data_IF_213079562103
#
_entry.id   IF_213079562103
#
_cell.length_a   1.000
_cell.length_b   1.000
_cell.length_c   1.000
_cell.angle_alpha   90.00
_cell.angle_beta   90.00
_cell.angle_gamma   90.00
#
_symmetry.space_group_name_H-M   'P 1'
#
loop_
_entity.id
_entity.type
_entity.pdbx_description
1 polymer ?
#
# COMPACT_ATOMS: atom_id res chain seq x y z
N UNK A 1 -19.00 39.49 38.17
CA UNK A 1 -19.40 40.42 38.30
C UNK A 1 -19.71 41.37 37.09
N UNK A 2 -20.32 42.05 36.29
CA UNK A 2 -21.14 41.90 35.32
C UNK A 2 -21.12 42.78 34.09
N UNK A 3 -21.91 42.75 33.15
CA UNK A 3 -23.09 42.42 32.73
C UNK A 3 -23.30 42.35 31.49
N UNK A 4 -24.03 41.72 31.07
CA UNK A 4 -25.44 42.23 30.32
C UNK A 4 -25.05 43.09 29.18
N UNK A 5 -25.91 43.44 28.28
CA UNK A 5 -27.22 43.08 27.89
C UNK A 5 -27.54 43.80 26.49
N UNK A 6 -28.16 43.03 25.61
CA UNK A 6 -29.14 43.42 24.49
C UNK A 6 -29.15 44.20 23.20
N UNK A 7 -30.04 43.68 21.84
CA UNK A 7 -31.22 43.29 22.11
C UNK A 7 -31.52 44.37 20.58
N UNK A 8 -32.23 43.21 19.75
CA UNK A 8 -33.37 43.15 19.10
C UNK A 8 -33.35 43.72 17.50
N UNK A 9 -34.27 43.23 16.90
CA UNK A 9 -35.49 43.49 15.81
C UNK A 9 -35.29 44.97 15.22
N UNK A 10 -35.48 44.45 13.94
CA UNK A 10 -36.80 43.92 13.28
C UNK A 10 -36.98 44.38 11.80
N UNK A 11 -37.73 43.69 10.91
CA UNK A 11 -38.83 43.76 9.87
C UNK A 11 -38.25 43.95 8.66
N UNK A 12 -38.56 43.37 7.21
CA UNK A 12 -39.57 43.21 6.50
C UNK A 12 -39.50 44.26 5.15
N UNK A 13 -39.71 43.95 4.08
CA UNK A 13 -40.53 44.00 3.14
C UNK A 13 -40.00 43.58 1.84
N UNK A 14 -41.25 42.89 1.23
CA UNK A 14 -41.25 41.92 -0.06
C UNK A 14 -41.18 43.26 -1.23
N UNK A 15 -40.82 42.29 -2.07
CA UNK A 15 -41.25 43.27 -3.78
C UNK A 15 -40.85 41.79 -4.48
N UNK A 16 -41.99 41.47 -5.27
CA UNK A 16 -42.62 40.97 -6.17
C UNK A 16 -41.68 41.31 -7.69
N UNK A 17 -41.13 40.74 -8.49
CA UNK A 17 -41.00 41.15 -9.86
C UNK A 17 -41.09 39.60 -10.35
N UNK A 18 -41.90 39.56 -10.90
CA UNK A 18 -41.97 37.86 -12.39
C UNK A 18 -41.62 38.50 -13.41
N UNK A 19 -40.50 37.89 -13.91
CA UNK A 19 -40.23 38.02 -15.29
C UNK A 19 -40.00 36.68 -15.63
N UNK A 20 -40.79 36.30 -16.58
CA UNK A 20 -40.55 34.99 -17.26
C UNK A 20 -39.83 34.53 -18.59
N UNK A 21 -38.39 33.73 -18.25
CA UNK A 21 -37.48 33.76 -19.67
C UNK A 21 -37.85 31.91 -19.86
N UNK A 22 -38.16 31.52 -21.15
CA UNK A 22 -38.63 30.49 -21.72
C UNK A 22 -37.86 29.77 -21.25
N UNK A 23 -37.78 27.99 -20.56
CA UNK A 23 -37.03 26.95 -20.12
C UNK A 23 -36.42 25.73 -21.53
N UNK A 24 -34.99 26.41 -21.26
CA UNK A 24 -34.44 24.86 -21.89
C UNK A 24 -34.54 23.69 -21.04
N UNK A 25 -35.39 22.78 -21.68
CA UNK A 25 -34.86 21.74 -20.77
C UNK A 25 -34.07 20.85 -21.37
N UNK A 26 -33.33 21.15 -20.21
CA UNK A 26 -31.95 20.11 -20.02
C UNK A 26 -32.48 18.84 -19.84
N UNK A 27 -32.68 17.78 -20.31
CA UNK A 27 -33.12 16.40 -19.94
C UNK A 27 -32.33 16.17 -18.54
N UNK A 28 -32.57 16.71 -18.01
CA UNK A 28 -31.74 16.05 -16.19
C UNK A 28 -31.75 14.46 -16.40
N UNK A 29 -30.83 13.83 -16.39
CA UNK A 29 -30.75 12.73 -16.03
C UNK A 29 -31.64 11.86 -14.65
N UNK A 30 -32.46 11.33 -14.77
CA UNK A 30 -32.86 10.59 -13.37
C UNK A 30 -32.51 10.39 -12.87
N UNK A 31 -32.12 10.84 -11.55
CA UNK A 31 -31.37 9.97 -10.24
C UNK A 31 -31.60 9.04 -9.88
N UNK A 32 -30.99 7.98 -10.23
CA UNK A 32 -31.31 6.46 -9.46
C UNK A 32 -31.72 6.50 -8.57
N UNK A 33 -32.71 6.19 -8.19
CA UNK A 33 -34.25 5.90 -6.88
C UNK A 33 -32.85 5.22 -6.31
N UNK A 34 -32.13 5.66 -5.74
CA UNK A 34 -31.24 4.43 -4.37
C UNK A 34 -32.32 4.65 -3.44
N UNK A 35 -32.56 3.02 -2.60
CA UNK A 35 -34.09 2.98 -1.84
C UNK A 35 -33.33 3.79 -0.63
N UNK A 36 -34.39 4.28 0.58
CA UNK A 36 -33.72 4.99 1.77
C UNK A 36 -32.62 4.25 2.23
N UNK A 37 -31.84 4.53 2.94
CA UNK A 37 -31.04 3.81 3.55
C UNK A 37 -29.56 3.56 2.73
N UNK A 38 -29.38 2.98 1.74
CA UNK A 38 -28.45 3.05 1.20
C UNK A 38 -27.23 4.16 1.19
N UNK A 39 -25.92 3.80 1.35
CA UNK A 39 -24.81 4.73 1.54
C UNK A 39 -24.44 5.00 -0.28
N UNK A 40 -24.38 6.54 -0.40
CA UNK A 40 -23.67 7.11 -1.75
C UNK A 40 -22.58 7.11 -1.62
N UNK A 41 -21.95 6.31 -2.58
CA UNK A 41 -20.26 6.89 -1.96
C UNK A 41 -19.71 7.14 -3.58
N UNK A 42 -19.04 8.30 -2.86
CA UNK A 42 -18.04 9.09 -4.36
C UNK A 42 -16.70 8.37 -4.63
N UNK A 43 -16.01 8.84 -5.55
CA UNK A 43 -14.79 8.58 -5.58
C UNK A 43 -13.96 9.15 -4.75
N UNK A 44 -13.90 10.14 -4.32
CA UNK A 44 -13.03 10.87 -3.06
C UNK A 44 -13.52 10.23 -1.67
N UNK A 45 -14.73 9.65 -1.42
CA UNK A 45 -15.12 9.51 -0.08
C UNK A 45 -14.54 7.75 -0.30
N UNK A 46 -14.39 7.21 -1.25
CA UNK A 46 -14.05 6.01 -1.49
C UNK A 46 -12.07 5.90 -1.00
N UNK A 47 -11.91 7.00 -1.87
CA UNK A 47 -10.37 6.93 -1.74
C UNK A 47 -10.11 7.40 -0.12
N UNK A 48 -10.50 8.23 0.58
CA UNK A 48 -10.30 8.41 1.82
C UNK A 48 -10.69 7.27 2.70
N UNK A 49 -11.98 6.71 2.68
CA UNK A 49 -12.16 5.45 3.76
C UNK A 49 -10.68 4.70 3.77
N UNK A 50 -10.25 4.23 2.29
CA UNK A 50 -9.80 3.52 2.51
C UNK A 50 -7.92 3.37 2.07
N UNK A 51 -7.62 4.60 2.12
CA UNK A 51 -6.18 5.29 2.84
C UNK A 51 -6.39 4.74 4.56
N UNK A 52 -7.52 4.94 5.25
CA UNK A 52 -7.21 4.94 6.39
C UNK A 52 -7.89 3.44 6.88
N UNK A 53 -8.68 2.45 6.21
CA UNK A 53 -9.03 1.41 6.47
C UNK A 53 -8.61 -0.11 6.03
N UNK A 54 -7.94 0.26 4.89
CA UNK A 54 -7.23 -0.56 3.92
C UNK A 54 -6.39 -1.71 4.81
N UNK A 55 -6.61 -2.76 4.68
CA UNK A 55 -5.17 -3.60 6.01
C UNK A 55 -3.84 -3.84 5.41
N UNK A 56 -3.88 -3.20 3.93
CA UNK A 56 -2.20 -3.49 3.27
C UNK A 56 -1.74 -2.28 3.76
N UNK A 57 -2.48 -0.96 3.48
CA UNK A 57 -1.80 0.11 4.17
C UNK A 57 -1.41 0.34 5.82
N UNK A 58 -2.69 -0.27 6.39
CA UNK A 58 -2.11 -0.44 7.44
C UNK A 58 -1.20 -1.26 8.13
N UNK A 59 -0.93 -2.44 7.17
CA UNK A 59 0.44 -3.06 7.69
C UNK A 59 1.84 -2.67 7.36
N UNK A 60 1.59 -1.95 5.75
CA UNK A 60 2.80 -1.16 5.83
C UNK A 60 3.27 0.24 7.06
N UNK A 61 2.09 0.61 7.66
CA UNK A 61 2.53 1.91 8.46
C UNK A 61 3.09 1.02 9.57
N UNK A 62 2.53 -0.12 9.99
CA UNK A 62 3.27 -1.18 11.13
C UNK A 62 4.40 -1.33 11.17
N UNK A 63 4.91 -1.34 9.74
CA UNK A 63 6.36 -1.96 9.43
C UNK A 63 7.50 -0.57 9.61
N UNK A 64 6.77 0.49 9.35
CA UNK A 64 6.99 1.97 9.52
C UNK A 64 7.56 1.58 11.39
N UNK A 65 6.52 1.44 11.87
CA UNK A 65 6.49 1.60 13.69
C UNK A 65 7.40 0.62 13.94
N UNK A 66 7.28 -0.35 13.27
CA UNK A 66 8.87 -1.71 13.42
C UNK A 66 9.88 -1.23 13.76
N UNK A 67 9.98 -0.19 12.37
CA UNK A 67 11.54 0.09 12.13
C UNK A 67 11.75 1.23 13.19
N UNK A 68 11.02 2.12 13.76
CA UNK A 68 11.78 3.32 14.28
C UNK A 68 11.87 2.28 15.51
N UNK A 69 10.89 1.52 15.76
CA UNK A 69 11.27 0.77 17.56
C UNK A 69 12.48 -0.03 17.59
N UNK A 70 12.91 -0.70 16.13
CA UNK A 70 14.11 -1.11 15.77
C UNK A 70 15.51 0.09 15.93
N UNK A 71 15.24 1.23 15.30
CA UNK A 71 16.06 2.19 15.72
C UNK A 71 16.20 2.85 17.26
N UNK A 72 14.80 2.76 17.74
CA UNK A 72 14.95 3.22 19.49
C UNK A 72 16.21 2.64 20.48
N UNK A 73 15.31 0.94 19.51
CA UNK A 73 16.44 -0.29 20.24
C UNK A 73 18.03 -0.16 19.66
N UNK A 74 18.59 0.45 18.41
CA UNK A 74 19.57 0.30 18.25
C UNK A 74 20.32 1.37 18.73
N UNK A 75 19.64 2.69 19.62
CA UNK A 75 20.49 4.00 20.21
C UNK A 75 20.38 3.53 21.40
N UNK A 76 20.04 2.35 21.74
CA UNK A 76 20.16 1.82 23.59
C UNK A 76 21.98 1.24 23.58
N UNK A 77 22.49 1.00 22.50
CA UNK A 77 23.88 0.17 22.66
C UNK A 77 24.88 1.40 22.82
N UNK A 78 24.24 2.12 22.47
CA UNK A 78 25.29 3.51 22.62
C UNK A 78 25.86 3.75 24.35
N UNK A 79 24.29 3.21 25.00
CA UNK A 79 24.51 3.27 26.72
C UNK A 79 25.54 1.77 26.85
N UNK A 80 25.93 2.22 27.95
CA UNK A 80 26.19 0.99 29.17
C UNK A 80 24.90 0.03 29.32
N UNK A 81 25.88 -1.28 28.82
CA UNK A 81 25.33 -2.33 29.23
C UNK A 81 25.51 -3.36 30.70
N UNK A 82 24.15 -3.34 31.47
CA UNK A 82 24.39 -4.04 33.09
C UNK A 82 23.73 -5.37 32.90
N UNK A 83 24.71 -6.40 33.00
CA UNK A 83 24.65 -7.70 33.02
C UNK A 83 24.66 -8.56 34.64
N UNK A 84 24.07 -8.86 35.16
CA UNK A 84 23.55 -10.25 35.84
C UNK A 84 23.57 -11.27 35.81
N UNK A 85 24.41 -12.31 36.45
CA UNK A 85 24.55 -13.57 35.79
C UNK A 85 24.94 -14.29 37.42
N UNK A 86 23.64 -15.17 38.04
CA UNK A 86 23.44 -15.82 38.85
C UNK A 86 24.11 -17.40 38.49
N UNK A 87 25.06 -18.33 39.49
CA UNK A 87 25.01 -19.49 39.06
C UNK A 87 25.65 -20.33 40.72
N UNK A 88 24.78 -21.56 40.16
CA UNK A 88 25.20 -22.25 42.10
C UNK A 88 25.74 -23.81 40.86
N UNK A 89 26.80 -23.93 41.99
CA UNK A 89 28.15 -25.25 41.22
C UNK A 89 27.66 -26.06 42.81
N UNK A 90 28.06 -27.59 42.22
CA UNK A 90 28.48 -28.28 43.17
C UNK A 90 29.47 -28.59 42.53
N UNK A 91 30.89 -29.05 43.40
CA UNK A 91 31.67 -29.96 42.84
C UNK A 91 31.79 -31.08 42.62
N UNK A 92 31.87 -31.84 42.19
CA UNK A 92 31.77 -33.76 42.19
C UNK A 92 32.84 -33.95 43.15
N UNK A 93 34.47 -33.67 42.36
CA UNK A 93 35.65 -34.21 43.18
C UNK A 93 36.35 -32.73 43.84
N UNK A 94 37.16 -33.60 44.81
CA UNK A 94 38.24 -32.35 45.45
C UNK A 94 39.22 -32.69 44.67
N UNK A 95 40.07 -31.10 44.77
CA UNK A 95 41.18 -31.07 44.31
C UNK A 95 42.14 -30.48 45.41
N UNK A 96 43.46 -31.14 45.60
CA UNK A 96 44.46 -30.89 46.20
C UNK A 96 45.47 -30.00 45.34
N UNK A 97 45.70 -28.51 46.57
CA UNK A 97 46.72 -27.70 45.64
C UNK A 97 47.76 -27.82 46.90
N UNK A 98 48.92 -27.94 46.82
CA UNK A 98 50.08 -27.64 47.73
C UNK A 98 50.82 -26.46 47.93
N UNK A 99 50.72 -25.61 48.75
CA UNK A 99 51.58 -24.39 48.78
C UNK A 99 53.06 -24.79 49.44
N UNK A 100 53.99 -24.76 49.02
CA UNK A 100 55.65 -25.05 49.34
C UNK A 100 55.85 -23.62 50.53
N UNK A 101 56.78 -23.91 51.20
CA UNK A 101 57.26 -23.09 52.45
C UNK A 101 57.63 -22.36 51.59
N UNK A 102 57.20 -20.88 52.16
CA UNK A 102 57.99 -19.82 51.95
C UNK A 102 57.17 -19.17 50.53
N UNK A 103 56.03 -19.93 49.91
CA UNK A 103 55.62 -19.40 48.28
C UNK A 103 55.12 -17.88 48.36
N UNK A 104 54.79 -17.34 49.30
CA UNK A 104 54.46 -16.53 49.83
C UNK A 104 55.09 -15.10 50.06
N UNK A 105 56.46 -15.38 50.27
CA UNK A 105 57.35 -15.05 50.55
C UNK A 105 57.99 -15.03 52.07
N UNK A 106 58.05 -14.43 52.79
CA UNK A 106 59.06 -14.31 54.43
C UNK A 106 58.86 -13.06 54.96
N UNK A 107 58.56 -13.16 56.30
CA UNK A 107 58.09 -12.18 57.22
C UNK A 107 59.04 -12.11 58.18
N UNK A 108 59.13 -11.09 58.94
CA UNK A 108 60.12 -10.98 59.83
C UNK A 108 59.59 -12.69 61.01
N UNK A 109 58.81 -12.94 60.64
CA UNK A 109 58.08 -14.04 62.13
C UNK A 109 58.80 -15.39 61.27
N UNK A 110 58.94 -15.16 60.24
CA UNK A 110 59.52 -16.77 59.14
C UNK A 110 58.65 -16.89 58.00
N UNK A 111 59.05 -17.67 56.71
CA UNK A 111 58.45 -17.78 55.82
C UNK A 111 56.81 -17.92 55.58
N UNK A 112 56.10 -17.98 54.07
CA UNK A 112 54.45 -17.99 54.58
C UNK A 112 54.22 -18.42 52.94
N UNK A 113 53.71 -19.96 53.49
CA UNK A 113 53.76 -20.82 54.80
C UNK A 113 54.76 -21.04 55.37
N UNK A 114 54.87 -21.19 57.02
CA UNK A 114 56.03 -21.65 57.23
C UNK A 114 56.30 -23.68 57.04
N UNK A 115 55.15 -24.12 56.87
CA UNK A 115 55.97 -25.37 55.98
C UNK A 115 54.73 -25.44 55.00
N UNK A 116 54.66 -26.61 54.35
CA UNK A 116 54.01 -27.16 52.98
C UNK A 116 53.07 -26.97 53.27
N UNK A 117 51.74 -26.55 53.08
CA UNK A 117 50.58 -26.89 53.33
C UNK A 117 49.66 -27.18 52.11
N UNK A 118 48.80 -28.12 52.56
CA UNK A 118 47.98 -29.08 51.49
C UNK A 118 46.41 -28.10 51.53
N UNK A 119 45.80 -27.80 50.96
CA UNK A 119 44.86 -27.03 50.98
C UNK A 119 43.78 -27.95 49.80
N UNK A 120 42.89 -28.75 50.40
CA UNK A 120 41.57 -29.22 49.42
C UNK A 120 40.50 -28.61 49.54
N UNK A 121 40.07 -28.80 48.07
CA UNK A 121 38.90 -28.01 47.57
C UNK A 121 37.52 -28.71 48.65
N UNK A 122 37.16 -27.81 48.75
CA UNK A 122 35.63 -28.11 49.15
C UNK A 122 34.85 -28.55 48.48
N UNK A 123 33.59 -29.74 48.15
CA UNK A 123 32.37 -30.35 47.69
C UNK A 123 31.05 -29.68 48.26
N UNK A 124 31.40 -29.18 48.72
CA UNK A 124 29.80 -27.91 49.28
C UNK A 124 29.87 -27.35 48.01
N UNK A 125 27.98 -27.11 48.25
CA UNK A 125 27.72 -26.21 47.13
C UNK A 125 28.11 -24.81 47.26
N UNK A 126 28.68 -24.08 45.92
CA UNK A 126 29.10 -22.87 46.30
C UNK A 126 27.91 -21.45 44.74
N UNK A 127 27.23 -20.97 45.66
CA UNK A 127 26.80 -20.23 44.74
C UNK A 127 27.45 -18.46 44.20
N UNK A 128 27.10 -17.98 43.44
CA UNK A 128 28.02 -16.85 42.76
C UNK A 128 26.91 -15.98 42.38
N UNK A 129 26.83 -14.74 42.19
CA UNK A 129 26.48 -13.48 41.59
C UNK A 129 27.44 -12.30 40.82
N UNK A 130 27.02 -12.72 39.40
CA UNK A 130 28.22 -11.66 38.76
C UNK A 130 27.63 -10.33 38.42
N UNK A 131 27.70 -9.44 38.64
CA UNK A 131 27.27 -7.64 38.40
C UNK A 131 28.67 -7.40 37.27
N UNK A 132 27.79 -7.28 35.68
CA UNK A 132 29.04 -6.48 34.93
C UNK A 132 28.48 -5.68 34.03
N UNK A 133 29.16 -4.15 34.47
CA UNK A 133 28.51 -3.13 33.48
C UNK A 133 30.03 -3.10 32.18
N UNK A 134 29.50 -2.72 31.26
CA UNK A 134 30.12 -2.54 29.88
C UNK A 134 29.77 -1.38 29.42
N UNK A 135 30.74 -0.54 29.05
CA UNK A 135 30.82 0.51 28.00
C UNK A 135 31.30 0.13 26.82
N UNK A 136 30.35 0.08 25.73
CA UNK A 136 31.50 0.58 24.58
C UNK A 136 32.35 2.09 24.51
N UNK A 137 33.66 2.43 23.91
CA UNK A 137 34.29 3.11 23.66
C UNK A 137 34.63 3.47 22.48
N UNK A 138 35.39 2.60 22.02
CA UNK A 138 35.95 2.48 20.01
C UNK A 138 34.95 2.50 19.14
N UNK A 139 33.54 1.55 19.46
CA UNK A 139 32.40 1.18 19.15
C UNK A 139 31.55 2.05 18.72
N UNK A 140 31.44 2.96 19.31
CA UNK A 140 30.91 3.84 19.02
C UNK A 140 30.28 5.07 17.73
N UNK A 141 31.31 4.89 17.19
CA UNK A 141 31.41 5.43 15.66
C UNK A 141 30.29 3.92 15.25
N UNK A 142 31.10 2.59 15.02
CA UNK A 142 30.25 1.74 14.52
C UNK A 142 28.83 1.73 14.78
N UNK A 143 28.39 1.73 16.27
CA UNK A 143 26.78 1.96 16.57
C UNK A 143 26.01 3.13 16.18
N UNK A 144 26.94 4.45 15.92
CA UNK A 144 26.17 5.70 15.16
C UNK A 144 26.13 5.07 13.82
N UNK A 145 26.91 4.38 13.03
CA UNK A 145 26.16 4.37 11.55
C UNK A 145 25.51 2.95 11.09
N UNK A 146 25.53 1.94 12.18
CA UNK A 146 24.69 1.24 12.38
C UNK A 146 22.76 1.91 12.50
N UNK A 147 22.65 3.07 13.69
CA UNK A 147 21.86 3.67 13.80
C UNK A 147 21.43 4.70 12.47
N UNK A 148 22.14 4.91 12.11
CA UNK A 148 22.22 5.75 10.33
C UNK A 148 21.69 4.80 9.50
N UNK A 149 22.48 3.35 9.43
CA UNK A 149 21.45 2.42 8.44
C UNK A 149 20.03 2.09 8.85
N UNK A 150 19.38 2.00 10.29
CA UNK A 150 18.14 1.15 10.60
C UNK A 150 17.41 2.71 10.28
N UNK A 151 17.64 3.95 10.28
CA UNK A 151 17.20 5.01 9.69
C UNK A 151 16.23 5.34 8.35
N UNK A 152 17.77 5.07 7.97
CA UNK A 152 17.75 4.34 6.25
C UNK A 152 16.46 3.16 6.29
N UNK A 153 16.56 2.73 6.75
CA UNK A 153 15.85 1.38 6.55
C UNK A 153 14.13 1.62 6.88
N UNK A 154 13.66 2.81 7.96
CA UNK A 154 12.57 3.39 8.09
C UNK A 154 12.51 4.32 7.00
N UNK A 155 13.13 4.88 6.03
CA UNK A 155 12.80 6.03 5.13
C UNK A 155 12.59 4.99 4.02
N UNK A 156 13.14 4.12 3.97
CA UNK A 156 12.89 2.93 2.95
C UNK A 156 11.34 2.56 3.02
N UNK A 157 10.86 1.90 4.02
CA UNK A 157 9.19 1.98 4.56
C UNK A 157 8.43 3.19 4.61
N UNK A 158 9.29 4.07 4.79
CA UNK A 158 7.88 5.22 4.22
C UNK A 158 7.62 5.15 2.57
N UNK A 159 8.31 4.87 1.84
CA UNK A 159 8.52 5.29 0.09
C UNK A 159 7.74 3.87 0.27
N UNK A 160 7.72 2.89 0.62
CA UNK A 160 7.13 1.51 0.23
C UNK A 160 5.27 1.42 0.46
N UNK A 161 5.56 2.69 1.81
CA UNK A 161 3.77 2.95 2.40
C UNK A 161 3.58 3.84 1.07
N UNK A 162 4.46 4.60 0.15
CA UNK A 162 3.66 5.52 -0.47
C UNK A 162 3.29 4.70 -2.07
N UNK A 163 4.14 3.68 -2.25
CA UNK A 163 4.08 3.02 -3.37
C UNK A 163 3.13 2.36 -3.31
N UNK A 164 2.80 1.68 -2.03
CA UNK A 164 0.90 0.60 -1.61
C UNK A 164 -0.11 2.13 -1.37
N UNK A 165 -0.19 3.25 -0.79
CA UNK A 165 -1.07 4.09 -0.99
C UNK A 165 -1.03 4.61 -2.08
N UNK A 166 -0.36 4.49 -3.46
CA UNK A 166 -0.41 5.18 -4.72
C UNK A 166 -1.04 4.02 -5.29
N UNK A 167 -0.83 2.77 -5.78
CA UNK A 167 -1.26 1.57 -5.95
C UNK A 167 -2.99 1.25 -5.39
N UNK A 168 -3.06 1.33 -3.98
CA UNK A 168 -4.25 1.30 -3.53
C UNK A 168 -5.14 2.24 -4.33
N UNK A 169 -5.11 3.67 -4.56
CA UNK A 169 -5.37 4.81 -4.68
C UNK A 169 -5.96 4.29 -6.31
N UNK A 170 -5.00 3.50 -7.11
CA UNK A 170 -5.63 3.86 -8.45
C UNK A 170 -6.22 2.19 -8.61
N UNK A 171 -6.04 0.97 -7.80
CA UNK A 171 -6.98 0.00 -7.68
C UNK A 171 -8.79 0.30 -7.44
N UNK A 172 -8.79 1.49 -6.29
CA UNK A 172 -10.28 1.80 -6.55
C UNK A 172 -10.73 2.46 -7.28
N UNK A 173 -9.94 3.81 -7.76
CA UNK A 173 -10.20 4.28 -9.34
C UNK A 173 -10.85 3.26 -10.05
N UNK A 174 -10.36 1.80 -10.40
CA UNK A 174 -10.58 1.17 -11.07
C UNK A 174 -11.61 0.40 -11.57
N UNK A 175 -11.87 -0.08 -9.58
CA UNK A 175 -12.58 -0.81 -9.37
C UNK A 175 -14.13 0.04 -9.27
N UNK A 176 -13.92 1.20 -8.79
CA UNK A 176 -14.99 2.40 -8.58
C UNK A 176 -15.44 2.50 -10.68
N UNK A 177 -14.62 2.47 -11.29
CA UNK A 177 -15.60 2.52 -13.07
C UNK A 177 -15.74 1.47 -13.18
N UNK A 178 -15.05 0.19 -13.36
CA UNK A 178 -15.81 -0.97 -13.39
C UNK A 178 -17.32 -1.16 -12.91
N UNK A 179 -17.73 -0.66 -11.67
CA UNK A 179 -18.38 -0.90 -10.95
C UNK A 179 -19.14 -0.24 -12.09
N UNK A 180 -19.44 1.34 -12.13
CA UNK A 180 -19.48 2.59 -13.00
C UNK A 180 -20.40 1.23 -14.69
N UNK A 181 -19.36 0.71 -15.08
CA UNK A 181 -19.13 0.40 -16.15
C UNK A 181 -20.20 -0.91 -16.51
N UNK A 182 -20.52 -1.74 -15.29
CA UNK A 182 -21.52 -2.81 -14.97
C UNK A 182 -22.84 -2.00 -14.93
N UNK A 183 -22.83 -1.07 -13.73
CA UNK A 183 -24.07 -0.31 -14.12
C UNK A 183 -24.84 -0.20 -15.53
N UNK A 184 -23.76 0.36 -16.62
CA UNK A 184 -24.50 0.97 -17.80
C UNK A 184 -24.83 -0.54 -18.49
N UNK A 185 -23.51 -1.61 -18.18
CA UNK A 185 -24.51 -2.89 -19.43
C UNK A 185 -25.20 -3.17 -18.76
N UNK A 186 -25.71 -3.34 -17.39
CA UNK A 186 -27.02 -3.80 -16.45
C UNK A 186 -28.17 -3.28 -17.62
N UNK A 187 -28.18 -1.43 -17.51
CA UNK A 187 -29.24 -1.00 -17.85
C UNK A 187 -29.50 -1.32 -19.83
N UNK A 188 -28.22 -1.42 -20.48
CA UNK A 188 -28.25 -2.08 -21.79
C UNK A 188 -29.60 -2.87 -21.71
N UNK A 189 -28.69 -3.86 -20.68
CA UNK A 189 -29.29 -5.58 -21.45
C UNK A 189 -30.88 -5.55 -20.68
N UNK A 190 -31.26 -4.69 -20.18
CA UNK A 190 -32.52 -4.28 -19.52
C UNK A 190 -33.14 -3.27 -20.54
N UNK A 191 -32.81 -2.73 -21.50
CA UNK A 191 -33.39 -2.46 -22.75
C UNK A 191 -33.41 -3.53 -24.12
N UNK A 192 -32.38 -3.76 -24.02
CA UNK A 192 -32.81 -5.26 -25.07
C UNK A 192 -34.02 -6.31 -24.61
N UNK A 193 -34.14 -6.25 -23.79
CA UNK A 193 -35.13 -7.49 -22.58
C UNK A 193 -36.58 -6.82 -23.20
N UNK A 194 -36.80 -5.73 -22.80
CA UNK A 194 -37.57 -4.52 -23.06
C UNK A 194 -37.79 -4.37 -24.57
N UNK A 195 -37.10 -4.00 -25.49
CA UNK A 195 -37.35 -4.56 -26.96
C UNK A 195 -37.64 -6.00 -27.28
N UNK A 196 -36.98 -7.20 -27.02
CA UNK A 196 -37.54 -8.67 -27.25
C UNK A 196 -38.88 -8.97 -26.63
N UNK A 197 -39.33 -8.63 -25.43
CA UNK A 197 -40.35 -8.98 -25.11
C UNK A 197 -41.48 -8.22 -25.72
N UNK A 198 -41.44 -6.68 -26.43
CA UNK A 198 -42.50 -6.86 -27.58
C UNK A 198 -41.90 -7.21 -28.92
N UNK A 199 -41.41 -7.62 -29.37
CA UNK A 199 -41.28 -8.40 -30.25
C UNK A 199 -41.66 -9.43 -30.36
N UNK A 200 -41.35 -10.74 -29.07
CA UNK A 200 -42.23 -11.22 -29.02
C UNK A 200 -43.60 -11.21 -28.68
N UNK A 201 -43.93 -10.65 -27.98
CA UNK A 201 -45.61 -10.10 -28.84
C UNK A 201 -46.46 -10.06 -29.86
N UNK A 202 -45.38 -9.19 -30.39
CA UNK A 202 -46.27 -8.87 -31.69
C UNK A 202 -45.86 -9.82 -32.55
N UNK A 203 -44.67 -10.56 -33.06
CA UNK A 203 -44.38 -11.77 -33.76
C UNK A 203 -45.55 -13.21 -33.32
N UNK A 204 -45.84 -12.84 -31.85
CA UNK A 204 -46.97 -13.97 -31.65
C UNK A 204 -48.35 -14.13 -32.34
N UNK A 205 -48.44 -12.16 -32.24
CA UNK A 205 -50.25 -12.04 -32.97
C UNK A 205 -49.91 -12.05 -34.51
N UNK A 206 -49.16 -12.34 -35.01
CA UNK A 206 -48.59 -12.10 -36.50
C UNK A 206 -48.36 -13.86 -36.78
N UNK A 207 -48.13 -14.31 -36.13
CA UNK A 207 -47.92 -16.31 -35.85
C UNK A 207 -49.37 -16.45 -36.31
N UNK A 208 -50.45 -15.79 -35.30
CA UNK A 208 -51.91 -16.45 -34.78
C UNK A 208 -52.54 -16.04 -36.02
N UNK A 209 -52.28 -15.23 -36.95
CA UNK A 209 -52.69 -14.57 -38.10
C UNK A 209 -52.49 -15.04 -39.32
N UNK A 210 -51.49 -16.07 -39.32
CA UNK A 210 -50.26 -16.70 -39.92
C UNK A 210 -49.68 -15.85 -41.20
N UNK A 211 -49.52 -14.75 -40.86
CA UNK A 211 -48.67 -13.78 -41.58
C UNK A 211 -47.03 -13.89 -41.65
N UNK A 212 -46.69 -14.79 -40.41
CA UNK A 212 -45.03 -14.80 -39.80
C UNK A 212 -44.91 -16.22 -39.59
N UNK A 213 -44.20 -17.15 -39.80
CA UNK A 213 -43.79 -18.55 -39.88
C UNK A 213 -43.45 -19.18 -38.24
N UNK A 214 -44.16 -19.69 -37.76
CA UNK A 214 -43.69 -20.33 -36.28
C UNK A 214 -42.14 -20.13 -35.85
N UNK A 215 -40.93 -20.34 -36.93
CA UNK A 215 -39.85 -20.27 -36.66
C UNK A 215 -38.80 -19.04 -36.06
N UNK A 216 -39.84 -17.79 -36.36
CA UNK A 216 -39.55 -16.56 -36.19
C UNK A 216 -40.18 -16.23 -35.37
N UNK A 217 -40.83 -16.17 -34.91
CA UNK A 217 -41.31 -16.41 -33.15
C UNK A 217 -40.49 -16.97 -32.34
N UNK A 218 -39.87 -18.33 -32.43
CA UNK A 218 -38.83 -19.10 -31.84
C UNK A 218 -37.44 -18.50 -31.75
N UNK A 219 -37.15 -17.69 -33.07
CA UNK A 219 -35.67 -17.08 -32.97
C UNK A 219 -36.04 -15.62 -32.03
N UNK A 220 -37.22 -15.04 -31.85
CA UNK A 220 -37.52 -14.28 -30.84
C UNK A 220 -36.98 -14.39 -29.14
N UNK A 221 -37.88 -15.43 -29.27
CA UNK A 221 -37.91 -16.11 -27.83
C UNK A 221 -36.51 -16.62 -27.78
N UNK A 222 -35.93 -17.56 -28.77
CA UNK A 222 -34.08 -17.37 -28.02
C UNK A 222 -33.45 -16.39 -27.68
N UNK A 223 -33.47 -14.99 -28.72
CA UNK A 223 -32.92 -13.60 -28.41
C UNK A 223 -33.45 -13.23 -26.78
N UNK A 224 -34.73 -13.34 -26.66
CA UNK A 224 -35.29 -12.83 -25.25
C UNK A 224 -34.40 -13.24 -24.08
N UNK A 225 -33.93 -15.00 -23.94
CA UNK A 225 -34.19 -15.95 -23.61
C UNK A 225 -32.58 -15.46 -23.03
N UNK A 226 -31.39 -15.55 -24.41
CA UNK A 226 -30.26 -14.89 -24.48
C UNK A 226 -30.01 -13.24 -23.91
N UNK A 227 -30.87 -12.43 -24.20
CA UNK A 227 -30.73 -11.05 -23.18
C UNK A 227 -31.01 -11.43 -21.68
N UNK A 228 -31.65 -11.85 -21.12
CA UNK A 228 -32.32 -12.46 -19.83
C UNK A 228 -31.10 -13.31 -19.01
N UNK A 229 -30.33 -14.00 -19.96
CA UNK A 229 -28.95 -14.47 -19.21
C UNK A 229 -28.12 -13.69 -19.15
N UNK A 230 -28.04 -12.94 -19.88
CA UNK A 230 -26.66 -11.95 -20.28
C UNK A 230 -27.26 -10.66 -18.86
N UNK A 231 -28.46 -10.47 -18.71
CA UNK A 231 -28.58 -9.49 -17.59
C UNK A 231 -28.06 -10.17 -16.21
N UNK A 232 -28.21 -11.30 -15.92
CA UNK A 232 -28.24 -11.93 -15.00
C UNK A 232 -26.82 -12.03 -14.63
N UNK A 233 -25.76 -12.81 -15.97
CA UNK A 233 -24.57 -12.95 -15.82
C UNK A 233 -23.55 -11.02 -15.33
N UNK A 234 -24.49 -9.56 -15.91
CA UNK A 234 -24.20 -8.61 -15.67
C UNK A 234 -24.28 -8.26 -14.00
N UNK A 235 -25.28 -8.18 -13.78
CA UNK A 235 -25.61 -8.39 -12.04
C UNK A 235 -24.83 -8.88 -11.45
N UNK A 236 -24.53 -10.29 -11.45
CA UNK A 236 -23.41 -11.39 -10.64
C UNK A 236 -22.12 -10.58 -11.00
N UNK A 237 -21.76 -10.21 -12.39
CA UNK A 237 -20.32 -9.13 -12.30
C UNK A 237 -20.59 -7.98 -11.41
N UNK A 238 -21.66 -7.29 -11.49
CA UNK A 238 -21.89 -5.95 -10.61
C UNK A 238 -21.44 -6.55 -8.92
N UNK A 239 -22.01 -7.56 -8.53
CA UNK A 239 -21.95 -8.19 -7.04
C UNK A 239 -20.87 -8.06 -6.68
N UNK A 240 -19.98 -9.18 -7.63
CA UNK A 240 -18.47 -8.91 -7.23
C UNK A 240 -17.47 -8.20 -7.38
N UNK A 241 -17.89 -6.94 -8.27
CA UNK A 241 -17.38 -5.96 -8.13
C UNK A 241 -17.58 -5.33 -7.29
N UNK A 242 -18.50 -4.74 -6.41
CA UNK A 242 -18.88 -4.23 -5.24
C UNK A 242 -18.77 -4.95 -3.97
N UNK A 243 -17.92 -6.28 -3.80
CA UNK A 243 -17.34 -7.08 -2.51
C UNK A 243 -16.29 -6.60 -2.61
N UNK A 244 -15.59 -6.87 -4.33
CA UNK A 244 -14.10 -6.02 -4.01
C UNK A 244 -14.08 -4.86 -4.17
N UNK A 245 -14.71 -3.89 -4.04
CA UNK A 245 -14.61 -2.55 -3.68
C UNK A 245 -14.40 -2.35 -1.87
N UNK A 246 -15.40 -3.02 -1.48
CA UNK A 246 -15.97 -3.45 -0.31
C UNK A 246 -14.41 -3.42 0.25
N UNK A 247 -13.73 -4.93 -0.15
CA UNK A 247 -12.42 -5.26 0.34
C UNK A 247 -11.38 -4.56 0.44
N UNK A 248 -11.42 -4.01 -0.57
CA UNK A 248 -10.34 -2.67 -1.17
C UNK A 248 -10.81 -1.11 0.25
N UNK A 249 -12.01 -1.11 0.61
CA UNK A 249 -12.33 0.06 1.82
C UNK A 249 -11.74 -0.67 2.58
N UNK A 250 -11.29 -1.77 2.89
CA UNK A 250 -11.11 -2.31 4.30
C UNK A 250 -12.43 -2.77 5.25
N UNK A 251 -13.86 -2.59 4.40
CA UNK A 251 -15.00 -3.02 5.64
C UNK A 251 -15.58 -4.29 5.17
N UNK A 252 -16.48 -4.76 5.33
CA UNK A 252 -17.28 -6.06 4.89
C UNK A 252 -18.04 -6.12 3.65
N UNK A 253 -17.27 -7.38 3.24
CA UNK A 253 -17.68 -7.29 2.17
C UNK A 253 -19.04 -7.38 1.52
N UNK A 254 -20.19 -7.68 2.53
CA UNK A 254 -21.67 -7.52 2.33
C UNK A 254 -22.29 -6.21 2.53
N UNK A 255 -21.62 -5.21 2.96
CA UNK A 255 -22.06 -4.04 2.88
C UNK A 255 -22.53 -3.15 1.62
N UNK A 256 -23.73 -3.23 2.23
CA UNK A 256 -24.41 -2.86 0.07
C UNK A 256 -23.62 -0.86 0.13
N UNK A 257 -23.86 -0.63 -0.77
CA UNK A 257 -23.67 1.11 -1.54
C UNK A 257 -24.12 0.90 -2.69
N UNK A 258 -24.52 2.21 -2.86
CA UNK A 258 -24.56 3.01 -4.46
C UNK A 258 -23.54 3.67 -5.38
N UNK A 259 -22.81 3.59 -6.23
CA UNK A 259 -22.19 4.76 -6.80
C UNK A 259 -22.86 5.56 -6.83
N UNK A 260 -22.27 6.52 -6.81
CA UNK A 260 -22.38 8.17 -7.83
C UNK A 260 -21.53 8.29 -9.28
N UNK A 261 -22.56 8.29 -10.33
CA UNK A 261 -22.19 8.85 -11.64
C UNK A 261 -21.22 9.86 -11.51
N UNK A 262 -19.99 10.04 -11.78
CA UNK A 262 -18.92 11.15 -11.89
C UNK A 262 -19.35 12.43 -12.59
N UNK A 263 -19.12 13.60 -12.68
CA UNK A 263 -19.26 14.09 -13.39
C UNK A 263 -18.39 14.63 -14.77
N UNK A 264 -19.28 14.66 -15.91
CA UNK A 264 -18.69 14.06 -17.19
C UNK A 264 -18.04 15.65 -17.34
N UNK A 265 -18.09 16.86 -16.97
CA UNK A 265 -17.61 17.93 -17.15
C UNK A 265 -16.31 18.05 -17.17
N UNK A 266 -15.40 17.28 -16.44
CA UNK A 266 -13.87 17.24 -16.31
C UNK A 266 -13.16 16.23 -17.64
N UNK A 267 -13.77 16.12 -18.90
CA UNK A 267 -13.43 16.04 -19.74
C UNK A 267 -12.83 17.60 -20.26
N UNK A 268 -13.52 18.71 -20.36
CA UNK A 268 -13.00 19.75 -21.08
C UNK A 268 -11.92 20.19 -20.15
N UNK A 269 -10.89 19.88 -19.20
CA UNK A 269 -9.99 20.47 -18.71
C UNK A 269 -9.08 20.06 -18.87
N UNK A 270 -8.30 18.80 -19.48
CA UNK A 270 -7.64 17.69 -19.79
C UNK A 270 -6.00 18.95 -21.03
N UNK A 271 -5.05 19.34 -19.79
CA UNK A 271 -4.26 20.22 -20.51
C UNK A 271 -3.67 18.77 -21.36
N UNK A 272 -3.07 19.11 -22.57
CA UNK A 272 -2.15 18.19 -23.35
C UNK A 272 -0.89 18.32 -22.07
N UNK A 273 -0.72 16.66 -22.08
CA UNK A 273 0.49 16.66 -21.05
C UNK A 273 1.56 15.89 -22.52
N UNK A 274 2.53 16.87 -22.22
CA UNK A 274 3.57 16.29 -22.60
C UNK A 274 4.58 14.90 -22.27
N UNK A 275 5.07 14.07 -23.59
CA UNK A 275 5.57 12.95 -22.95
C UNK A 275 6.82 13.16 -21.92
N UNK A 276 7.79 14.18 -22.67
CA UNK A 276 9.14 14.32 -21.91
C UNK A 276 8.66 15.22 -20.50
N UNK A 277 8.05 15.77 -20.62
CA UNK A 277 7.83 16.42 -18.68
C UNK A 277 7.23 15.18 -18.02
N UNK A 278 6.55 14.47 -18.74
CA UNK A 278 6.12 13.43 -17.76
C UNK A 278 6.97 12.34 -17.22
N UNK A 279 7.93 11.72 -18.23
CA UNK A 279 9.15 11.17 -17.87
C UNK A 279 9.53 11.62 -17.28
N UNK A 280 9.93 13.02 -17.17
CA UNK A 280 11.02 14.07 -16.12
C UNK A 280 10.17 14.03 -14.58
N UNK A 281 8.63 13.77 -14.67
CA UNK A 281 8.09 14.15 -13.11
C UNK A 281 8.03 12.35 -13.03
N UNK A 282 7.83 11.63 -13.57
CA UNK A 282 8.18 10.05 -13.10
C UNK A 282 9.19 9.86 -12.22
N UNK A 283 10.34 10.07 -12.94
CA UNK A 283 11.89 10.27 -11.97
C UNK A 283 12.20 10.94 -10.79
N UNK A 284 11.40 11.95 -10.78
CA UNK A 284 11.35 12.85 -9.68
C UNK A 284 10.67 12.36 -8.42
N UNK A 285 9.33 11.81 -8.94
CA UNK A 285 8.17 11.75 -8.21
C UNK A 285 7.62 10.13 -7.59
N UNK A 286 8.54 8.99 -8.42
CA UNK A 286 8.27 7.99 -8.05
C UNK A 286 8.65 7.15 -6.70
N UNK A 287 7.83 6.64 -5.86
CA UNK A 287 8.71 5.87 -4.42
C UNK A 287 9.11 5.25 -4.98
N UNK A 288 9.76 4.37 -6.33
CA UNK A 288 10.55 3.03 -6.25
C UNK A 288 11.46 3.52 -6.64
N UNK A 289 12.07 4.97 -6.80
CA UNK A 289 13.37 5.41 -7.47
C UNK A 289 13.73 5.66 -6.34
N UNK A 290 12.63 6.24 -5.60
CA UNK A 290 13.45 7.21 -3.92
C UNK A 290 14.23 5.63 -3.06
N UNK A 291 12.90 4.74 -3.34
CA UNK A 291 13.53 3.38 -2.70
C UNK A 291 14.90 3.12 -2.98
N UNK A 292 15.01 2.67 -4.75
CA UNK A 292 16.37 2.63 -5.01
C UNK A 292 17.64 3.15 -4.80
N UNK A 293 17.28 4.64 -4.11
CA UNK A 293 18.32 5.62 -4.09
C UNK A 293 18.90 5.62 -2.46
N UNK A 294 18.13 5.01 -1.71
CA UNK A 294 17.93 5.17 -0.38
C UNK A 294 18.95 3.76 -0.03
N UNK A 295 18.61 2.40 -1.10
CA UNK A 295 19.36 1.42 -0.56
C UNK A 295 20.53 1.59 -1.46
N UNK A 296 20.70 2.31 -2.31
CA UNK A 296 22.11 2.32 -2.63
C UNK A 296 22.96 3.34 -1.28
N UNK A 297 22.69 4.26 -0.41
CA UNK A 297 23.26 5.15 0.94
C UNK A 297 22.87 3.73 2.03
N UNK A 298 22.33 2.98 1.93
CA UNK A 298 22.12 1.83 2.95
C UNK A 298 23.51 0.64 2.11
N UNK A 299 23.75 0.38 1.43
CA UNK A 299 25.04 -0.71 0.51
C UNK A 299 26.40 0.34 1.68
N UNK A 300 26.18 1.36 0.66
CA UNK A 300 27.33 2.68 1.37
C UNK A 300 27.95 2.91 2.83
N UNK A 301 26.61 2.36 3.23
CA UNK A 301 26.53 2.79 4.89
C UNK A 301 26.98 1.00 5.51
N UNK A 302 26.68 0.11 4.68
CA UNK A 302 27.21 -1.43 5.49
C UNK A 302 28.87 -1.38 4.68
N UNK A 303 29.52 -0.97 3.74
CA UNK A 303 31.10 -0.91 3.42
C UNK A 303 31.45 -0.09 4.33
N UNK A 304 30.93 1.02 4.75
CA UNK A 304 31.30 1.78 6.06
C UNK A 304 31.45 1.16 7.47
N UNK A 305 30.17 0.55 7.64
CA UNK A 305 30.58 -0.55 8.74
C UNK A 305 31.28 -1.11 8.82
N UNK A 306 31.65 -1.91 7.80
CA UNK A 306 32.33 -3.54 7.52
C UNK A 306 34.27 -2.75 7.62
N UNK A 307 34.68 -1.53 7.40
CA UNK A 307 35.70 -1.17 7.90
C UNK A 307 35.42 -0.60 8.93
N UNK A 308 34.78 -0.08 9.87
CA UNK A 308 35.28 -0.09 11.33
C UNK A 308 35.28 -1.14 12.01
N UNK A 309 35.23 -2.18 11.48
CA UNK A 309 35.55 -3.59 12.32
C UNK A 309 37.37 -3.78 12.13
N UNK A 310 38.40 -3.04 11.30
CA UNK A 310 39.79 -2.96 11.56
C UNK A 310 40.19 -1.98 13.01
N UNK A 311 39.24 -1.47 13.35
CA UNK A 311 39.65 -0.22 14.53
C UNK A 311 38.96 -1.23 16.12
N UNK A 312 40.08 -1.16 16.37
CA UNK A 312 39.97 -2.37 17.72
C UNK A 312 38.74 -2.01 18.64
N UNK A 313 37.67 -2.91 19.61
CA UNK A 313 36.74 -3.08 19.86
C UNK A 313 37.01 -2.78 21.54
N UNK A 314 36.91 -1.09 22.03
CA UNK A 314 37.66 -0.89 23.76
C UNK A 314 36.29 -0.94 24.24
N UNK A 315 36.02 -1.04 25.26
CA UNK A 315 35.09 -0.61 26.02
C UNK A 315 35.55 -0.93 27.97
N UNK A 316 34.96 -0.06 28.63
CA UNK A 316 35.06 0.21 30.08
C UNK A 316 34.16 -0.79 30.83
N UNK A 317 34.69 -1.69 31.52
CA UNK A 317 33.93 -2.80 32.10
C UNK A 317 34.33 -2.08 33.78
N UNK A 318 32.67 -2.09 34.57
CA UNK A 318 32.78 -2.37 35.99
C UNK A 318 32.39 -3.92 35.90
N UNK A 319 33.28 -4.47 37.14
CA UNK A 319 32.56 -5.82 37.48
C UNK A 319 32.55 -5.78 39.12
N UNK A 320 31.75 -6.70 39.68
CA UNK A 320 31.34 -6.99 40.51
C UNK A 320 31.13 -8.34 40.68
N UNK A 321 31.51 -9.31 41.98
CA UNK A 321 31.36 -10.72 42.02
C UNK A 321 31.36 -11.16 43.76
N UNK A 322 29.67 -11.24 44.12
CA UNK A 322 29.88 -11.69 45.33
C UNK A 322 29.73 -13.59 45.29
N UNK A 323 30.80 -14.12 46.27
CA UNK A 323 30.41 -15.77 45.94
C UNK A 323 29.84 -16.19 48.02
N UNK A 324 28.77 -17.32 47.64
CA UNK A 324 27.98 -17.56 48.85
C UNK A 324 28.38 -18.87 49.09
N UNK A 325 29.58 -18.88 49.85
CA UNK A 325 30.69 -20.32 49.76
C UNK A 325 30.90 -20.46 51.07
N UNK A 326 31.42 -21.56 51.57
CA UNK A 326 31.74 -22.05 53.17
C UNK A 326 33.05 -22.11 53.55
N UNK A 327 33.85 -21.98 52.08
CA UNK A 327 35.19 -21.77 52.29
C UNK A 327 35.53 -20.03 52.64
N UNK A 328 36.84 -20.20 53.30
CA UNK A 328 37.00 -19.03 53.75
C UNK A 328 38.38 -18.17 53.01
N UNK A 329 38.77 -19.04 52.13
CA UNK A 329 39.61 -19.06 51.16
C UNK A 329 39.37 -18.04 49.83
N UNK A 330 38.26 -17.96 49.78
CA UNK A 330 38.06 -16.85 49.11
C UNK A 330 36.99 -15.85 49.23
N UNK A 331 37.86 -14.92 48.81
CA UNK A 331 37.20 -13.26 49.35
C UNK A 331 35.33 -13.39 48.76
N UNK A 332 34.48 -12.80 50.26
CA UNK A 332 33.01 -12.92 49.17
C UNK A 332 32.53 -12.23 48.62
N UNK A 333 33.72 -10.67 48.60
CA UNK A 333 33.10 -10.11 47.42
C UNK A 333 34.33 -9.21 46.83
N UNK A 334 34.33 -9.22 45.52
CA UNK A 334 35.19 -8.54 44.50
C UNK A 334 34.86 -7.69 43.53
N UNK A 335 35.02 -6.09 43.73
CA UNK A 335 35.31 -5.27 42.35
C UNK A 335 36.33 -5.21 41.82
N UNK A 336 36.00 -4.27 40.55
CA UNK A 336 37.25 -4.02 40.05
C UNK A 336 36.45 -3.45 38.85
N UNK A 337 37.57 -1.94 38.19
CA UNK A 337 36.68 -1.18 37.11
C UNK A 337 38.52 -1.18 36.53
N UNK A 338 37.96 -1.81 35.12
CA UNK A 338 39.16 -1.99 33.77
C UNK A 338 38.89 -1.82 32.42
N UNK A 339 39.55 -1.68 31.39
CA UNK A 339 39.37 -1.20 30.00
C UNK A 339 39.51 -2.76 29.30
N UNK A 340 38.87 -3.40 28.56
CA UNK A 340 38.63 -4.22 27.64
C UNK A 340 39.42 -3.43 26.57
N UNK A 341 40.26 -5.13 25.89
CA UNK A 341 40.24 -4.24 24.35
C UNK A 341 40.35 -5.67 23.71
N UNK A 342 39.51 -5.99 22.36
CA UNK A 342 39.58 -6.95 21.91
C UNK A 342 40.13 -6.71 20.67
N UNK A 343 41.11 -7.12 19.41
CA UNK A 343 41.42 -6.88 18.62
C UNK A 343 41.57 -8.20 17.87
N UNK A 344 40.82 -8.15 16.41
CA UNK A 344 41.44 -9.26 15.84
C UNK A 344 42.70 -9.08 14.69
N UNK A 345 44.04 -9.25 15.00
CA UNK A 345 45.02 -8.34 14.62
C UNK A 345 45.28 -9.20 13.61
N UNK A 346 45.20 -10.37 13.05
CA UNK A 346 44.90 -10.92 11.64
C UNK A 346 43.81 -11.85 11.47
N UNK A 347 43.69 -11.68 10.13
CA UNK A 347 42.38 -12.37 9.42
C UNK A 347 42.29 -13.07 8.05
N UNK A 348 43.37 -13.21 8.10
CA UNK A 348 44.43 -13.91 6.66
C UNK A 348 43.40 -13.36 5.75
N UNK A 349 43.21 -11.81 5.49
CA UNK A 349 42.43 -11.25 5.09
C UNK A 349 41.18 -11.26 4.49
N UNK A 350 40.16 -12.15 5.35
CA UNK A 350 38.67 -11.98 5.33
C UNK A 350 38.34 -10.84 5.70
N UNK A 351 38.42 -9.76 6.30
CA UNK A 351 38.17 -8.18 6.10
C UNK A 351 38.11 -7.39 4.73
N UNK A 352 39.30 -7.78 4.50
CA UNK A 352 39.63 -7.28 2.94
C UNK A 352 38.54 -7.28 2.07
N UNK A 353 38.62 -8.75 2.22
CA UNK A 353 37.71 -9.48 1.22
C UNK A 353 36.15 -8.89 1.49
N UNK A 354 35.84 -9.21 2.56
CA UNK A 354 34.26 -8.73 2.90
C UNK A 354 33.79 -7.49 2.14
N UNK A 355 35.09 -6.58 2.49
CA UNK A 355 35.17 -4.60 2.06
C UNK A 355 34.94 -5.21 0.80
N UNK A 356 35.35 -5.72 0.17
CA UNK A 356 35.29 -6.19 -1.42
C UNK A 356 34.16 -6.47 -1.78
N UNK A 357 33.60 -7.12 -1.41
CA UNK A 357 31.75 -7.86 -1.54
C UNK A 357 31.09 -6.66 -1.40
N UNK A 358 31.07 -5.69 -0.64
CA UNK A 358 30.22 -4.52 -0.11
C UNK A 358 30.50 -3.44 -1.11
N UNK A 359 31.62 -3.91 -1.86
CA UNK A 359 31.95 -2.91 -3.01
C UNK A 359 31.23 -3.33 -4.05
N UNK A 360 30.87 -4.70 -4.59
CA UNK A 360 29.82 -4.93 -5.40
C UNK A 360 28.44 -5.29 -5.23
N UNK A 361 28.35 -4.94 -3.64
CA UNK A 361 26.87 -4.89 -3.64
C UNK A 361 26.57 -3.80 -3.94
N UNK A 362 27.44 -2.59 -3.65
CA UNK A 362 26.79 -0.84 -4.15
C UNK A 362 27.19 -1.11 -5.91
N UNK A 363 28.01 -1.70 -6.54
CA UNK A 363 27.80 -1.34 -8.23
C UNK A 363 26.20 -2.30 -8.33
N UNK A 364 25.81 -3.32 -7.69
CA UNK A 364 24.41 -4.20 -7.81
C UNK A 364 23.46 -3.34 -7.25
N UNK A 365 23.16 -2.07 -6.07
CA UNK A 365 22.29 -0.96 -6.08
C UNK A 365 22.26 -0.15 -7.15
N UNK A 366 23.32 0.16 -7.91
CA UNK A 366 23.17 0.90 -8.62
C UNK A 366 22.58 0.47 -9.93
N UNK A 367 23.36 -0.77 -10.26
CA UNK A 367 22.22 -1.44 -11.62
C UNK A 367 20.81 -1.72 -11.22
N UNK A 368 19.97 -2.23 -9.98
CA UNK A 368 18.70 -1.56 -9.77
C UNK A 368 18.30 -0.70 -9.62
N UNK A 369 18.62 0.61 -9.48
CA UNK A 369 18.52 2.15 -9.42
C UNK A 369 18.48 1.99 -11.22
N UNK A 370 19.58 1.80 -12.11
CA UNK A 370 19.16 2.06 -13.63
C UNK A 370 17.97 1.04 -14.21
N UNK A 371 17.90 -0.10 -13.74
CA UNK A 371 16.93 -1.27 -13.72
C UNK A 371 15.40 -0.43 -13.51
N UNK A 372 15.14 0.15 -12.23
CA UNK A 372 14.36 0.51 -11.43
C UNK A 372 13.82 1.63 -12.31
N UNK A 373 14.67 3.20 -12.73
CA UNK A 373 14.34 3.97 -13.77
C UNK A 373 13.74 3.48 -15.38
N UNK A 374 14.29 2.44 -15.46
CA UNK A 374 14.38 2.55 -17.19
C UNK A 374 13.00 1.12 -17.06
N UNK A 375 12.24 0.18 -15.92
CA UNK A 375 10.76 -0.01 -15.83
C UNK A 375 9.93 1.52 -15.86
N UNK A 376 10.24 2.04 -14.90
CA UNK A 376 9.29 3.40 -14.68
C UNK A 376 9.21 4.28 -15.97
N UNK A 377 10.24 4.43 -17.08
CA UNK A 377 9.98 5.32 -18.03
C UNK A 377 9.30 4.23 -18.83
N UNK A 378 9.53 3.07 -19.04
CA UNK A 378 8.41 2.16 -19.89
C UNK A 378 7.53 1.93 -19.91
N UNK A 379 6.83 1.68 -18.16
CA UNK A 379 5.59 2.13 -17.30
C UNK A 379 4.86 3.57 -17.99
N UNK A 380 5.60 4.55 -17.92
CA UNK A 380 4.95 6.08 -18.30
C UNK A 380 4.66 5.99 -19.79
N UNK A 381 5.85 5.38 -20.31
CA UNK A 381 5.63 5.41 -22.06
C UNK A 381 4.39 4.14 -22.53
N UNK A 382 4.14 3.23 -21.76
CA UNK A 382 2.59 2.51 -22.01
C UNK A 382 1.71 3.22 -21.65
N UNK A 383 1.37 3.79 -20.42
CA UNK A 383 0.02 3.82 -20.10
C UNK A 383 -0.33 5.23 -20.81
N UNK A 384 0.65 6.19 -21.15
CA UNK A 384 0.54 7.34 -22.22
C UNK A 384 -0.15 7.23 -23.46
N UNK A 385 0.40 5.62 -24.35
CA UNK A 385 -0.16 5.19 -25.27
C UNK A 385 -1.81 4.63 -25.07
N UNK A 386 -1.83 3.94 -24.24
CA UNK A 386 -3.00 3.55 -23.49
C UNK A 386 -3.97 4.63 -23.68
N UNK A 387 -3.39 5.52 -22.86
CA UNK A 387 -4.34 7.50 -22.47
C UNK A 387 -4.88 7.55 -24.21
N UNK A 388 -4.07 7.59 -25.01
CA UNK A 388 -3.89 8.11 -26.23
C UNK A 388 -5.20 7.05 -26.89
N UNK A 389 -4.69 5.91 -27.06
CA UNK A 389 -5.61 5.16 -27.52
C UNK A 389 -6.95 5.16 -27.06
N UNK A 390 -7.21 5.27 -25.84
CA UNK A 390 -8.54 5.74 -24.86
C UNK A 390 -9.81 6.34 -25.48
N UNK A 391 -8.75 7.46 -25.74
CA UNK A 391 -9.38 9.00 -25.75
C UNK A 391 -9.95 9.05 -27.40
N UNK A 392 -9.16 8.39 -28.70
CA UNK A 392 -9.20 7.83 -29.48
C UNK A 392 -10.50 7.40 -29.79
N UNK A 393 -10.45 5.67 -29.07
CA UNK A 393 -11.88 5.27 -28.77
C UNK A 393 -12.94 5.98 -28.16
N UNK A 394 -12.48 7.01 -27.39
CA UNK A 394 -13.83 7.86 -27.11
C UNK A 394 -14.52 8.61 -28.16
N UNK A 395 -14.26 8.70 -28.86
CA UNK A 395 -14.16 10.03 -30.06
C UNK A 395 -14.97 8.81 -30.95
N UNK A 396 -14.33 8.18 -30.98
CA UNK A 396 -15.18 6.47 -32.11
C UNK A 396 -16.71 6.55 -31.84
N UNK A 397 -16.66 6.49 -30.02
CA UNK A 397 -17.90 5.80 -29.71
C UNK A 397 -18.83 7.35 -29.38
N UNK A 398 -18.18 8.52 -29.61
CA UNK A 398 -19.01 10.01 -29.51
C UNK A 398 -19.70 9.78 -30.54
N UNK A 399 -19.07 9.72 -31.63
CA UNK A 399 -19.67 9.60 -33.16
C UNK A 399 -20.52 8.23 -33.63
N UNK A 400 -20.29 7.63 -33.09
CA UNK A 400 -21.26 6.59 -33.37
C UNK A 400 -22.39 6.47 -32.69
N UNK A 401 -22.65 7.17 -31.03
CA UNK A 401 -23.58 7.30 -30.13
C UNK A 401 -24.17 8.44 -30.75
N UNK A 402 -24.07 9.38 -31.55
CA UNK A 402 -24.45 10.82 -32.67
C UNK A 402 -24.94 10.44 -33.23
N UNK A 403 -24.38 9.52 -34.54
CA UNK A 403 -25.59 8.61 -35.16
C UNK A 403 -26.16 7.67 -34.86
N UNK A 404 -26.22 6.75 -33.77
CA UNK A 404 -27.50 6.60 -33.76
C UNK A 404 -28.78 6.98 -33.13
N UNK A 405 -28.35 7.92 -32.37
CA UNK A 405 -29.47 8.88 -32.33
C UNK A 405 -30.57 9.52 -33.66
N UNK A 406 -29.78 10.07 -34.45
CA UNK A 406 -30.01 10.37 -35.42
C UNK A 406 -30.60 9.47 -36.51
N UNK A 407 -30.26 8.27 -36.13
CA UNK A 407 -31.02 7.47 -37.10
C UNK A 407 -32.69 6.81 -36.26
N UNK A 408 -32.45 6.88 -34.91
CA UNK A 408 -33.80 6.42 -34.07
C UNK A 408 -34.49 7.91 -34.75
N UNK A 409 -34.35 9.15 -34.60
CA UNK A 409 -35.37 9.76 -34.95
C UNK A 409 -35.68 9.69 -35.78
N UNK A 410 -34.67 9.68 -37.40
CA UNK A 410 -35.39 9.42 -38.84
C UNK A 410 -36.31 8.15 -38.95
N UNK A 411 -35.93 7.04 -38.33
CA UNK A 411 -36.72 6.06 -38.68
C UNK A 411 -37.70 6.09 -37.63
N UNK A 412 -37.99 6.61 -36.34
CA UNK A 412 -38.92 7.42 -36.01
C UNK A 412 -40.37 7.84 -36.82
N UNK A 413 -39.63 9.30 -37.53
CA UNK A 413 -40.35 9.36 -38.27
C UNK A 413 -41.07 9.23 -39.75
N UNK A 414 -40.15 8.34 -39.84
CA UNK A 414 -40.56 7.59 -40.97
C UNK A 414 -41.84 6.40 -40.22
N UNK A 415 -41.51 5.87 -39.57
CA UNK A 415 -42.66 5.21 -39.29
C UNK A 415 -44.20 5.61 -38.90
N UNK A 416 -43.94 7.34 -38.46
CA UNK A 416 -45.07 7.88 -38.24
C UNK A 416 -46.22 8.19 -39.81
N UNK A 417 -45.17 8.17 -40.31
CA UNK A 417 -45.76 8.77 -42.17
C UNK A 417 -45.34 6.94 -42.66
N UNK A 418 -45.80 5.70 -42.07
CA UNK A 418 -46.21 4.41 -42.12
C UNK A 418 -45.52 4.14 -43.32
N UNK A 419 -43.71 4.80 -43.61
CA UNK A 419 -42.92 4.74 -44.20
C UNK A 419 -42.30 3.18 -44.26
N UNK A 420 -42.51 2.75 -42.73
CA UNK A 420 -41.25 1.60 -41.79
C UNK A 420 -42.17 0.83 -40.99
N UNK A 421 -41.86 -0.58 -40.85
CA UNK A 421 -42.53 -1.16 -39.76
C UNK A 421 -42.23 -0.95 -38.27
N UNK A 422 -42.47 -1.15 -37.49
CA UNK A 422 -42.27 -0.85 -35.94
C UNK A 422 -40.96 -1.68 -35.63
N UNK A 423 -40.61 -3.10 -36.24
CA UNK A 423 -39.45 -3.49 -35.68
C UNK A 423 -38.29 -3.03 -36.23
N UNK A 424 -38.25 -2.34 -37.54
CA UNK A 424 -37.17 -1.04 -37.50
C UNK A 424 -37.17 -0.16 -36.30
N UNK A 425 -37.69 0.91 -36.21
CA UNK A 425 -38.01 1.31 -34.87
C UNK A 425 -37.19 0.46 -33.54
N UNK A 426 -37.87 -0.28 -33.53
CA UNK A 426 -37.17 -1.07 -32.22
C UNK A 426 -36.10 -1.90 -32.42
N UNK A 427 -35.35 -1.92 -33.30
CA UNK A 427 -33.52 -2.73 -34.18
C UNK A 427 -33.54 -1.23 -33.84
N UNK A 428 -33.90 0.11 -34.08
CA UNK A 428 -32.91 1.10 -34.48
C UNK A 428 -32.54 1.80 -32.92
N UNK A 429 -33.49 1.73 -31.86
CA UNK A 429 -34.17 2.18 -30.17
C UNK A 429 -32.73 1.21 -29.62
N UNK A 430 -32.49 -0.55 -30.51
CA UNK A 430 -31.50 -1.04 -30.17
C UNK A 430 -30.02 -0.82 -29.79
N UNK A 431 -29.73 -0.69 -31.36
CA UNK A 431 -28.34 0.53 -31.83
C UNK A 431 -28.24 1.65 -30.94
N UNK A 432 -29.26 1.89 -30.17
CA UNK A 432 -29.06 3.50 -29.80
C UNK A 432 -28.72 2.76 -28.06
N UNK A 433 -29.13 2.10 -28.04
CA UNK A 433 -29.26 1.72 -26.27
C UNK A 433 -27.51 0.55 -26.05
N UNK A 434 -27.31 0.33 -26.96
CA UNK A 434 -25.80 -0.60 -27.33
C UNK A 434 -24.72 1.01 -27.77
N UNK A 435 -24.62 1.71 -28.62
CA UNK A 435 -23.74 2.76 -28.77
C UNK A 435 -23.90 3.99 -27.65
N UNK A 436 -25.06 4.10 -26.72
CA UNK A 436 -24.91 4.37 -25.55
C UNK A 436 -23.92 4.01 -24.07
N UNK A 437 -24.09 2.39 -24.14
CA UNK A 437 -23.52 1.59 -23.57
C UNK A 437 -21.54 1.88 -24.03
N UNK A 438 -21.54 1.57 -25.39
CA UNK A 438 -20.25 1.42 -25.80
C UNK A 438 -19.36 3.48 -25.48
N UNK A 439 -20.21 4.22 -25.32
CA UNK A 439 -19.52 5.29 -24.89
C UNK A 439 -19.71 5.56 -23.87
N UNK A 440 -20.47 5.04 -22.90
CA UNK A 440 -20.05 4.97 -21.11
C UNK A 440 -18.71 4.07 -20.98
N UNK A 441 -18.94 2.76 -21.68
CA UNK A 441 -17.71 1.93 -21.92
C UNK A 441 -16.23 2.96 -22.39
N UNK A 442 -16.50 3.27 -23.53
CA UNK A 442 -15.29 4.02 -23.70
C UNK A 442 -14.39 5.13 -22.93
N UNK A 443 -15.61 6.22 -22.27
CA UNK A 443 -15.27 6.98 -21.40
C UNK A 443 -15.22 6.18 -19.91
N UNK A 444 -15.52 5.58 -19.20
CA UNK A 444 -15.09 4.67 -18.23
C UNK A 444 -13.34 4.12 -18.55
N UNK A 445 -13.16 3.57 -19.78
CA UNK A 445 -11.97 2.89 -20.04
C UNK A 445 -10.60 4.17 -19.90
N UNK A 446 -11.30 5.10 -20.74
CA UNK A 446 -10.57 6.20 -20.63
C UNK A 446 -10.04 6.92 -18.87
N UNK A 447 -11.07 6.81 -18.80
CA UNK A 447 -10.28 7.58 -17.04
C UNK A 447 -9.81 6.48 -16.31
N UNK A 448 -9.59 5.29 -16.73
CA UNK A 448 -8.95 3.79 -16.03
C UNK A 448 -7.76 4.17 -16.51
N UNK A 449 -7.62 4.47 -18.21
CA UNK A 449 -5.72 4.77 -18.38
C UNK A 449 -5.48 5.67 -17.92
N UNK A 450 -6.26 7.05 -17.80
CA UNK A 450 -6.18 8.19 -17.25
C UNK A 450 -5.62 8.18 -15.87
N UNK A 451 -6.29 7.55 -15.00
CA UNK A 451 -5.96 6.92 -13.50
C UNK A 451 -4.73 5.82 -13.92
N UNK A 452 -4.21 5.05 -14.90
CA UNK A 452 -3.31 4.37 -14.41
C UNK A 452 -1.67 5.46 -15.19
N UNK A 453 -1.76 6.33 -15.99
CA UNK A 453 -0.81 7.69 -16.35
C UNK A 453 -0.82 8.11 -15.25
N UNK A 454 -1.46 8.66 -14.65
CA UNK A 454 -1.25 9.64 -13.38
C UNK A 454 -0.46 8.48 -12.66
N UNK A 455 -1.21 7.28 -11.89
CA UNK A 455 -0.50 6.74 -10.89
C UNK A 455 1.50 6.44 -11.75
N UNK A 456 1.68 6.51 -13.14
CA UNK A 456 2.80 5.95 -13.57
C UNK A 456 3.24 7.47 -13.51
N UNK A 457 3.32 8.53 -13.71
CA UNK A 457 3.81 9.67 -13.38
C UNK A 457 4.27 9.95 -11.74
N UNK A 458 4.19 9.11 -11.13
CA UNK A 458 3.56 9.47 -9.59
C UNK A 458 2.63 10.57 -8.90
N UNK A 459 1.68 11.32 -9.46
CA UNK A 459 1.02 12.35 -9.38
C UNK A 459 -0.52 12.01 -8.62
N UNK A 460 -0.31 10.45 -8.42
CA UNK A 460 -1.78 9.91 -7.54
C UNK A 460 -1.84 10.08 -6.17
N UNK A 461 -2.87 11.36 -6.19
CA UNK A 461 -2.97 11.79 -4.46
C UNK A 461 -4.18 11.51 -4.34
#
# INVERSE_FOLDING_TARGET
MPGLIRSKITFLIATLLFVGIAGSTALAQEPLLVPPGVEVLTLDKAIGLALVNNRSARNARLEIGKQDDRTAAARTHLLPVFKLNGAVSKPLTTFDTTFEKGVFGTTPSGPIPNEDTVITSSTNPTAAIVGQLQQPLSQLHRIKLQIKQQDLSSQISRAQLSATEQSLVNEIKRAYYAILQSQGAAQAAEANIKLYRELDRVTGEYVVQQVVLKTELMDVQTRLAKAEYELLTVQNSLLTQKEQLNHLLGRDVRTEFAVSSGDETALAVMRETDLVSARERALANRPEIREAKLRIEQSKLDKRIKKSEFIPDVSLTVNYATTFSYSNFVPRSLSGVGVQVEWEVFDWGRKKREIAEKGKSIDQANNSLLDAESEVLMEVNNRFRQMQESRQLLKVAKLSQTQARANVQLVTYKYRLDAVLLKEVLQAQTVLANSDYDYQKALLSFWTAKADFEKAIGEDK
#
